data_IF_029184988532
#
_entry.id   IF_029184988532
#
_cell.length_a   1.000
_cell.length_b   1.000
_cell.length_c   1.000
_cell.angle_alpha   90.00
_cell.angle_beta   90.00
_cell.angle_gamma   90.00
#
_symmetry.space_group_name_H-M   'P 1'
#
loop_
_entity.id
_entity.type
_entity.pdbx_description
1 polymer ?
#
# COMPACT_ATOMS: atom_id res chain seq x y z
N UNK A 1 -20.64 -7.65 12.18
CA UNK A 1 -20.39 -8.10 11.10
C UNK A 1 -21.96 -8.21 10.50
N UNK A 2 -22.39 -7.81 9.64
CA UNK A 2 -23.69 -8.27 8.61
C UNK A 2 -23.69 -9.80 8.47
N UNK A 3 -25.13 -10.52 8.20
CA UNK A 3 -25.04 -11.28 7.56
C UNK A 3 -25.08 -11.84 6.45
N UNK A 4 -24.24 -12.88 5.53
CA UNK A 4 -24.10 -13.00 4.33
C UNK A 4 -25.64 -12.81 3.96
N UNK A 5 -26.71 -12.54 3.89
CA UNK A 5 -28.01 -12.58 3.31
C UNK A 5 -27.89 -11.08 3.42
N UNK A 6 -27.62 -10.35 4.49
CA UNK A 6 -27.91 -8.90 4.32
C UNK A 6 -26.62 -8.59 3.21
N UNK A 7 -25.60 -8.65 3.43
CA UNK A 7 -24.17 -8.83 2.12
C UNK A 7 -25.08 -8.79 1.00
N UNK A 8 -25.53 -10.05 0.68
CA UNK A 8 -25.84 -10.78 -0.62
C UNK A 8 -27.28 -9.12 -0.97
N UNK A 9 -28.23 -9.04 -0.03
CA UNK A 9 -29.20 -8.31 -0.58
C UNK A 9 -28.54 -6.50 -0.91
N UNK A 10 -27.65 -6.21 -0.40
CA UNK A 10 -27.10 -4.90 -0.54
C UNK A 10 -26.34 -4.90 -1.68
N UNK A 11 -25.43 -5.55 -2.26
CA UNK A 11 -24.76 -5.84 -3.43
C UNK A 11 -25.58 -5.82 -5.06
N UNK A 12 -26.90 -6.43 -4.62
CA UNK A 12 -27.63 -6.42 -5.58
C UNK A 12 -28.73 -5.14 -5.48
N UNK A 13 -28.72 -4.84 -4.76
CA UNK A 13 -29.87 -3.27 -5.10
C UNK A 13 -29.46 -2.03 -3.98
N UNK A 14 -28.42 -0.98 -5.41
CA UNK A 14 -27.83 -1.21 -6.36
C UNK A 14 -27.15 -2.05 -6.62
N UNK A 15 -26.49 -2.45 -7.94
CA UNK A 15 -25.02 -3.31 -8.13
C UNK A 15 -23.98 -2.50 -7.74
N UNK A 16 -22.91 -2.76 -7.10
CA UNK A 16 -21.80 -1.95 -6.73
C UNK A 16 -20.99 -2.07 -7.91
N UNK A 17 -21.24 -2.61 -9.05
CA UNK A 17 -20.23 -2.63 -10.38
C UNK A 17 -21.38 -2.76 -11.44
N UNK A 18 -21.44 -1.67 -12.26
CA UNK A 18 -22.14 -1.83 -13.53
C UNK A 18 -22.31 -2.91 -14.25
N UNK A 19 -23.35 -3.73 -14.63
CA UNK A 19 -23.24 -4.72 -15.26
C UNK A 19 -22.38 -5.98 -15.03
N UNK A 20 -22.30 -6.13 -13.22
CA UNK A 20 -21.43 -7.26 -13.03
C UNK A 20 -21.95 -7.45 -11.90
N UNK A 21 -21.90 -8.78 -12.00
CA UNK A 21 -22.66 -9.45 -9.85
C UNK A 21 -21.22 -9.39 -9.29
N UNK A 22 -21.15 -9.27 -7.71
CA UNK A 22 -20.29 -9.39 -7.00
C UNK A 22 -20.66 -10.67 -6.69
N UNK A 23 -19.69 -11.76 -6.72
CA UNK A 23 -19.47 -12.90 -6.15
C UNK A 23 -18.82 -12.90 -4.85
N UNK A 24 -19.89 -13.34 -3.90
CA UNK A 24 -19.47 -13.44 -2.29
C UNK A 24 -19.05 -14.97 -2.26
N UNK A 25 -18.14 -14.94 -1.60
CA UNK A 25 -17.95 -16.38 -0.37
C UNK A 25 -19.36 -17.34 0.03
N UNK A 26 -19.28 -18.37 0.15
CA UNK A 26 -19.99 -18.85 0.94
C UNK A 26 -20.12 -18.84 2.72
N UNK A 27 -18.95 -18.22 3.08
CA UNK A 27 -18.26 -18.12 4.12
C UNK A 27 -17.29 -17.05 4.54
N UNK A 28 -16.90 -16.82 5.79
CA UNK A 28 -16.15 -15.70 5.88
C UNK A 28 -14.66 -16.37 5.99
N UNK A 29 -13.59 -15.93 5.40
CA UNK A 29 -12.38 -16.50 6.42
C UNK A 29 -11.89 -15.89 7.55
N UNK A 30 -11.95 -16.81 8.35
CA UNK A 30 -11.40 -16.91 9.21
C UNK A 30 -10.03 -16.75 9.64
N UNK A 31 -9.75 -15.36 10.51
CA UNK A 31 -8.36 -15.15 10.99
C UNK A 31 -8.20 -15.12 12.56
N UNK A 32 -7.15 -16.28 12.62
CA UNK A 32 -6.53 -16.07 13.94
C UNK A 32 -6.18 -15.20 14.41
N UNK A 33 -6.15 -15.18 15.66
CA UNK A 33 -5.36 -13.81 16.55
C UNK A 33 -3.58 -13.92 16.30
N UNK A 34 -2.64 -15.03 15.87
CA UNK A 34 -1.42 -14.74 15.98
C UNK A 34 -1.43 -14.48 14.67
N UNK A 35 -2.65 -14.55 13.64
CA UNK A 35 -2.66 -14.19 11.72
C UNK A 35 -2.62 -12.56 12.12
N UNK A 36 -3.70 -12.23 12.85
CA UNK A 36 -4.14 -10.89 12.86
C UNK A 36 -2.98 -9.95 13.22
N UNK A 37 -2.22 -10.95 14.46
CA UNK A 37 -1.23 -10.05 15.27
C UNK A 37 0.25 -9.30 13.58
N UNK A 38 0.45 -10.77 13.40
CA UNK A 38 1.50 -11.24 11.92
C UNK A 38 1.16 -10.06 11.06
N UNK A 39 -0.75 -9.60 10.70
CA UNK A 39 -0.86 -8.88 9.76
C UNK A 39 -0.79 -7.47 10.31
N UNK A 40 -0.51 -6.94 11.29
CA UNK A 40 -0.59 -5.54 12.43
C UNK A 40 0.71 -5.12 11.72
N UNK A 41 1.97 -6.31 12.97
CA UNK A 41 3.44 -6.39 12.08
C UNK A 41 3.48 -5.77 11.06
N UNK A 42 3.21 -6.62 9.68
CA UNK A 42 3.40 -6.09 8.30
C UNK A 42 2.94 -4.83 7.79
N UNK A 43 1.58 -4.60 8.38
CA UNK A 43 1.41 -2.67 8.29
C UNK A 43 2.44 -1.81 8.82
N UNK A 44 2.79 -2.15 9.96
CA UNK A 44 4.14 -1.14 10.56
C UNK A 44 5.44 -1.22 9.70
N UNK A 45 5.94 -2.24 9.30
CA UNK A 45 6.51 -2.85 8.30
C UNK A 45 6.72 -1.90 6.59
N UNK A 46 5.23 -2.33 6.07
CA UNK A 46 5.44 -1.58 5.22
C UNK A 46 5.01 -0.10 4.96
N UNK A 47 4.70 0.72 6.43
CA UNK A 47 4.60 1.97 6.60
C UNK A 47 6.15 2.30 6.45
N UNK A 48 7.14 1.60 7.70
CA UNK A 48 8.22 2.04 7.50
C UNK A 48 8.87 2.11 5.99
N UNK A 49 8.84 0.81 5.14
CA UNK A 49 9.52 0.84 3.56
C UNK A 49 9.14 2.21 3.02
N UNK A 50 7.92 2.47 3.71
CA UNK A 50 7.90 4.40 2.51
C UNK A 50 8.25 5.15 3.20
N UNK A 51 9.00 4.93 4.17
CA UNK A 51 9.50 6.28 4.96
C UNK A 51 10.76 5.63 4.40
N UNK A 52 11.59 4.88 3.90
CA UNK A 52 12.89 4.09 3.72
C UNK A 52 12.88 4.81 2.71
N UNK A 53 11.72 4.20 1.76
CA UNK A 53 11.89 4.91 0.09
C UNK A 53 12.01 6.23 -0.22
N UNK A 54 11.20 7.09 0.94
CA UNK A 54 11.49 8.53 0.37
C UNK A 54 13.25 9.12 1.31
N UNK A 55 13.31 8.81 2.40
CA UNK A 55 14.66 8.93 2.54
C UNK A 55 15.59 8.98 1.84
N UNK A 56 15.39 7.46 0.70
CA UNK A 56 16.05 6.82 -0.18
C UNK A 56 16.55 7.96 -1.13
N UNK A 57 15.42 8.42 -1.92
CA UNK A 57 14.95 9.60 -2.84
C UNK A 57 15.57 10.03 -2.87
N UNK A 58 15.12 11.24 -1.26
CA UNK A 58 15.31 12.47 -0.93
C UNK A 58 17.18 12.40 -0.82
N UNK A 59 18.21 11.58 -0.12
CA UNK A 59 19.27 11.25 -0.57
C UNK A 59 19.82 10.99 -1.73
N UNK A 60 19.30 10.52 -2.54
CA UNK A 60 19.59 10.24 -4.07
C UNK A 60 19.73 11.80 -4.93
N UNK A 61 19.00 12.31 -4.74
CA UNK A 61 18.89 13.91 -5.47
C UNK A 61 19.74 14.56 -4.39
N UNK A 62 19.88 14.84 -2.93
CA UNK A 62 20.69 15.43 -2.75
C UNK A 62 22.39 15.18 -2.53
N UNK A 63 22.55 14.45 -3.13
CA UNK A 63 23.80 13.90 -3.15
C UNK A 63 24.69 12.96 -1.59
N UNK A 64 23.48 12.75 -0.88
CA UNK A 64 23.90 13.09 0.55
C UNK A 64 24.18 11.09 0.85
N UNK A 65 25.13 10.86 1.49
CA UNK A 65 25.22 9.27 2.23
C UNK A 65 24.09 8.66 2.69
N UNK A 66 23.61 7.38 2.46
CA UNK A 66 22.84 6.62 2.46
C UNK A 66 22.99 6.07 3.64
N UNK A 67 24.62 5.43 4.14
CA UNK A 67 24.77 4.98 5.24
C UNK A 67 25.56 6.05 6.28
N UNK A 68 25.76 5.37 7.42
CA UNK A 68 26.14 7.14 8.42
C UNK A 68 27.55 6.12 8.36
N UNK A 69 28.08 4.83 8.31
CA UNK A 69 29.34 4.85 8.51
C UNK A 69 30.24 4.36 7.05
N UNK A 70 29.48 4.74 6.27
CA UNK A 70 30.18 4.59 4.99
C UNK A 70 29.61 5.53 3.51
N UNK A 71 31.07 5.36 3.20
CA UNK A 71 30.50 7.00 1.76
C UNK A 71 29.79 5.73 0.82
N UNK A 72 28.49 5.79 1.00
CA UNK A 72 27.61 4.80 -0.23
C UNK A 72 26.46 6.09 -0.41
N UNK A 73 26.64 6.40 -1.92
CA UNK A 73 25.90 7.00 -2.65
C UNK A 73 25.13 6.35 -3.42
N UNK A 74 23.44 6.89 -3.89
CA UNK A 74 22.55 6.67 -4.81
C UNK A 74 21.94 7.36 -5.62
N UNK A 75 23.35 8.04 -6.26
CA UNK A 75 22.10 8.66 -7.55
C UNK A 75 21.58 8.22 -8.69
N UNK A 76 21.78 6.73 -8.84
CA UNK A 76 21.26 6.49 -10.12
C UNK A 76 19.16 5.83 -9.72
N UNK A 77 19.03 6.23 -7.95
CA UNK A 77 17.87 6.22 -7.88
C UNK A 77 16.80 6.91 -8.14
N UNK A 78 17.38 8.49 -7.97
CA UNK A 78 16.37 9.53 -8.42
C UNK A 78 16.63 9.79 -9.80
N UNK A 79 17.75 9.73 -10.35
CA UNK A 79 17.56 9.50 -11.85
C UNK A 79 17.02 8.37 -12.70
N UNK A 80 16.78 7.21 -12.06
CA UNK A 80 15.56 6.28 -13.05
C UNK A 80 14.60 6.97 -12.05
N UNK A 81 13.61 7.00 -11.05
CA UNK A 81 12.97 7.67 -10.77
C UNK A 81 11.93 8.73 -11.12
N UNK A 82 12.95 9.61 -11.47
CA UNK A 82 12.50 10.95 -12.43
C UNK A 82 12.62 10.51 -13.51
N UNK A 83 12.85 9.35 -14.23
CA UNK A 83 13.03 9.51 -15.84
C UNK A 83 11.53 9.40 -16.47
N UNK A 84 11.63 10.36 -17.58
CA UNK A 84 10.11 10.80 -17.64
C UNK A 84 8.87 11.15 -17.23
N UNK A 85 9.39 11.76 -16.10
CA UNK A 85 8.52 12.77 -15.67
C UNK A 85 8.91 14.28 -16.20
N UNK A 86 7.32 15.07 -16.07
CA UNK A 86 7.56 16.17 -16.85
C UNK A 86 8.55 17.39 -15.25
N UNK A 87 9.28 18.29 -15.31
CA UNK A 87 10.27 18.77 -14.80
C UNK A 87 9.03 19.63 -13.29
N UNK A 88 7.80 20.27 -13.73
CA UNK A 88 7.01 20.57 -12.58
C UNK A 88 6.23 18.99 -12.03
N UNK A 89 6.28 18.00 -12.04
CA UNK A 89 6.23 16.92 -11.37
C UNK A 89 7.67 16.67 -10.55
N UNK A 90 8.71 16.68 -10.75
CA UNK A 90 9.58 16.23 -9.99
C UNK A 90 9.90 17.42 -9.13
N UNK A 91 9.34 18.42 -9.47
CA UNK A 91 9.72 19.85 -8.81
C UNK A 91 8.80 19.60 -7.54
N UNK A 92 7.35 19.13 -7.71
CA UNK A 92 6.56 18.81 -6.72
C UNK A 92 6.67 17.90 -5.49
N UNK A 93 7.20 16.71 -5.92
CA UNK A 93 7.62 15.77 -5.61
C UNK A 93 9.12 15.91 -4.47
N UNK A 94 9.69 16.96 -4.96
CA UNK A 94 10.88 17.67 -4.54
C UNK A 94 10.25 18.74 -3.19
N UNK A 95 9.72 19.32 -3.36
CA UNK A 95 9.10 20.78 -2.62
C UNK A 95 8.97 20.33 -1.08
N UNK A 96 9.72 20.85 -0.43
CA UNK A 96 9.91 20.40 1.33
C UNK A 96 8.18 20.46 1.72
N UNK A 97 7.22 20.91 1.36
CA UNK A 97 5.83 20.86 1.87
C UNK A 97 5.49 19.30 1.64
N UNK A 98 5.85 18.34 0.44
CA UNK A 98 5.87 17.15 0.43
C UNK A 98 6.30 16.07 1.21
N UNK A 99 7.44 16.71 2.00
CA UNK A 99 8.85 15.95 2.37
C UNK A 99 8.05 15.35 4.08
N UNK A 100 7.93 13.91 4.06
CA UNK A 100 7.55 13.39 5.27
C UNK A 100 5.97 13.23 5.38
N UNK A 101 5.41 13.60 4.16
CA UNK A 101 3.49 12.89 4.05
C UNK A 101 3.96 11.54 3.23
N UNK A 102 3.05 10.67 3.90
CA UNK A 102 2.68 9.16 3.47
C UNK A 102 1.45 9.22 2.97
N UNK A 103 1.15 8.14 2.03
CA UNK A 103 -0.02 8.01 1.34
C UNK A 103 -1.21 7.28 2.91
N UNK A 104 -2.14 8.19 3.03
CA UNK A 104 -3.25 7.93 3.72
C UNK A 104 -3.49 6.57 4.03
N UNK A 105 -3.45 5.67 3.01
CA UNK A 105 -3.85 4.35 2.94
C UNK A 105 -2.48 3.83 2.12
N UNK A 106 -2.28 2.38 2.86
CA UNK A 106 -1.15 1.50 1.99
C UNK A 106 -2.21 0.23 1.87
N UNK A 107 -1.77 -0.48 0.90
CA UNK A 107 -2.28 -1.66 0.48
C UNK A 107 -1.52 -2.99 0.06
N UNK A 108 -1.07 -3.86 1.16
CA UNK A 108 -0.17 -4.83 0.98
C UNK A 108 -1.34 -5.98 0.77
N UNK A 109 -0.87 -6.54 -0.58
CA UNK A 109 -1.88 -7.53 -1.24
C UNK A 109 -0.71 -8.83 -0.39
N UNK A 110 -1.45 -9.97 0.25
CA UNK A 110 -1.27 -10.94 1.02
C UNK A 110 -1.21 -12.41 0.48
N UNK A 111 -0.51 -12.80 0.75
CA UNK A 111 -0.50 -14.74 0.40
C UNK A 111 -0.40 -15.02 1.22
N UNK A 112 -1.50 -16.22 1.76
CA UNK A 112 -1.26 -17.21 2.47
C UNK A 112 -0.56 -18.09 2.48
N UNK A 113 1.10 -19.40 2.88
CA UNK A 113 1.69 -19.98 2.72
C UNK A 113 1.47 -20.95 3.92
N UNK A 114 2.34 -21.95 3.54
CA UNK A 114 2.89 -23.22 4.99
C UNK A 114 3.40 -22.36 5.60
N UNK A 115 4.42 -21.25 5.53
CA UNK A 115 5.51 -20.17 6.65
C UNK A 115 4.57 -18.81 6.78
N UNK A 116 3.51 -18.94 6.54
CA UNK A 116 2.85 -17.62 6.94
C UNK A 116 2.08 -16.80 5.74
N UNK A 117 1.83 -15.06 5.74
CA UNK A 117 1.98 -14.30 4.78
C UNK A 117 2.90 -14.17 4.12
N UNK A 118 2.87 -13.79 2.80
CA UNK A 118 3.91 -13.81 2.14
C UNK A 118 3.13 -12.29 1.25
N UNK A 119 4.27 -11.25 1.24
CA UNK A 119 3.79 -9.86 0.51
C UNK A 119 4.10 -10.72 -1.04
N UNK A 120 2.84 -9.95 -2.12
CA UNK A 120 3.15 -9.92 -3.50
C UNK A 120 3.53 -8.79 -3.90
N UNK A 121 2.64 -7.51 -3.73
CA UNK A 121 2.42 -6.18 -4.07
C UNK A 121 2.24 -5.71 -3.00
N UNK A 122 2.53 -4.19 -3.07
CA UNK A 122 2.22 -2.99 -1.79
C UNK A 122 1.72 -1.94 -2.68
N UNK A 123 0.52 -1.34 -2.88
CA UNK A 123 -0.03 -0.17 -3.45
C UNK A 123 -0.02 1.05 -2.76
N UNK A 124 0.48 1.89 -3.08
CA UNK A 124 0.39 3.24 -2.21
C UNK A 124 -0.73 4.21 -2.36
N UNK A 125 -1.47 3.72 -3.78
CA UNK A 125 -2.93 4.56 -4.35
C UNK A 125 -3.71 3.68 -4.58
N UNK A 126 -4.41 2.20 -2.98
CA UNK A 126 -4.96 1.76 -3.51
C UNK A 126 -6.52 1.73 -3.85
N UNK A 127 -7.28 2.03 -5.18
CA UNK A 127 -8.79 1.66 -4.96
C UNK A 127 -9.35 0.40 -4.00
N UNK A 128 -10.69 0.87 -4.00
CA UNK A 128 -11.94 -0.75 -3.38
C UNK A 128 -11.88 -0.13 -1.92
N UNK A 129 -11.29 0.70 -1.04
CA UNK A 129 -11.51 1.10 0.35
C UNK A 129 -12.79 1.58 0.98
N UNK A 130 -13.99 2.00 -0.20
CA UNK A 130 -15.41 2.13 -0.01
C UNK A 130 -15.89 0.59 0.07
N UNK A 131 -15.23 -0.49 -1.15
CA UNK A 131 -16.26 -1.82 -1.32
C UNK A 131 -16.01 -2.41 0.01
N UNK A 132 -14.58 -2.36 0.46
CA UNK A 132 -14.06 -2.59 1.57
C UNK A 132 -15.09 -2.76 2.81
N UNK A 133 -15.23 -0.89 2.86
CA UNK A 133 -16.19 -0.44 4.20
C UNK A 133 -17.62 -0.63 3.51
N UNK A 134 -17.64 -1.11 2.62
CA UNK A 134 -19.34 -1.53 2.18
C UNK A 134 -19.35 -2.97 2.53
N UNK A 135 -18.67 -4.09 2.76
CA UNK A 135 -18.47 -5.63 3.33
C UNK A 135 -18.39 -5.61 4.66
N UNK A 136 -18.01 -4.40 5.40
CA UNK A 136 -18.27 -4.85 6.76
C UNK A 136 -19.50 -4.49 7.86
#
# INVERSE_FOLDING_TARGET
>A
MPSQQVLRQKLLEPPLFAEKIWKLSPEPWPISESQLKEIKTIGAACYSYHQAMERLYVRSFTDKKILRNRDIHAKWVSTYLDRFKPQGLIDHGRHRMIKGQTPLVLRPDLLITDQGFTMSELDSVPGGIGLTAYLN
#
